data_IF_352426699809
#
_entry.id   IF_352426699809
#
_cell.length_a   1.000
_cell.length_b   1.000
_cell.length_c   1.000
_cell.angle_alpha   90.00
_cell.angle_beta   90.00
_cell.angle_gamma   90.00
#
_symmetry.space_group_name_H-M   'P 1'
#
loop_
_entity.id
_entity.type
_entity.pdbx_description
1 polymer ?
#
# COMPACT_ATOMS: atom_id res chain seq x y z
N UNK A 1 -1.10 27.72 33.27
CA UNK A 1 0.11 27.04 32.05
C UNK A 1 -0.95 25.81 30.89
N UNK A 2 -1.40 25.80 29.97
CA UNK A 2 -1.80 24.45 29.05
C UNK A 2 -0.91 23.89 28.59
N UNK A 3 -1.08 22.91 29.42
CA UNK A 3 -0.08 21.83 28.78
C UNK A 3 0.03 21.55 26.83
N UNK A 4 1.13 22.36 26.90
CA UNK A 4 1.61 22.00 25.18
C UNK A 4 1.55 20.71 24.55
N UNK A 5 0.59 20.21 24.24
CA UNK A 5 -0.22 19.74 23.42
C UNK A 5 0.33 19.70 21.63
N UNK A 6 0.75 18.51 21.36
CA UNK A 6 1.46 17.91 20.03
C UNK A 6 0.57 18.12 18.61
N UNK A 7 -1.13 18.09 18.98
CA UNK A 7 -2.21 18.27 18.19
C UNK A 7 -3.23 19.52 18.80
N UNK A 8 -3.62 20.11 17.41
CA UNK A 8 -5.21 21.00 18.13
C UNK A 8 -6.16 20.13 18.89
N UNK A 9 -6.22 18.27 18.56
CA UNK A 9 -7.38 17.62 19.06
C UNK A 9 -7.38 17.29 20.51
N UNK A 10 -6.72 17.71 21.33
CA UNK A 10 -6.83 17.32 22.57
C UNK A 10 -7.48 18.73 23.10
N UNK A 11 -7.91 19.91 22.93
CA UNK A 11 -9.10 20.99 23.55
C UNK A 11 -9.59 20.86 22.53
N UNK A 12 -9.64 20.34 21.11
CA UNK A 12 -10.77 21.10 20.52
C UNK A 12 -11.41 19.91 19.49
N UNK A 13 -12.61 19.59 19.34
CA UNK A 13 -12.90 18.80 18.14
C UNK A 13 -12.39 19.19 16.79
N UNK A 14 -11.69 17.85 16.43
CA UNK A 14 -11.19 18.34 14.83
C UNK A 14 -12.35 17.35 13.62
N UNK A 15 -12.90 18.02 12.88
CA UNK A 15 -13.59 17.63 11.68
C UNK A 15 -14.39 16.21 12.21
N UNK A 16 -14.97 16.47 13.15
CA UNK A 16 -15.73 15.26 13.86
C UNK A 16 -15.17 14.59 15.09
N UNK A 17 -13.82 14.43 15.13
CA UNK A 17 -13.22 13.51 15.50
C UNK A 17 -12.88 14.03 17.61
N UNK A 18 -13.36 13.29 18.45
CA UNK A 18 -13.50 13.78 19.91
C UNK A 18 -12.48 14.32 20.44
N UNK A 19 -12.43 15.16 20.92
CA UNK A 19 -11.23 15.79 21.96
C UNK A 19 -11.03 15.07 22.55
N UNK A 20 -9.55 15.02 23.13
CA UNK A 20 -8.79 14.31 24.02
C UNK A 20 -8.64 12.25 23.35
N UNK A 21 -8.65 11.98 24.44
CA UNK A 21 -7.39 10.58 24.10
C UNK A 21 -6.16 10.64 22.96
N UNK A 22 -5.34 11.51 23.01
CA UNK A 22 -4.36 11.59 22.37
C UNK A 22 -3.15 10.71 22.60
N UNK A 23 -2.97 10.08 21.24
CA UNK A 23 -1.52 9.10 21.55
C UNK A 23 -0.42 9.68 20.55
N UNK A 24 0.20 10.21 21.28
CA UNK A 24 1.50 10.35 21.08
C UNK A 24 2.45 9.37 20.28
N UNK A 25 2.81 9.47 18.84
CA UNK A 25 3.90 8.64 18.87
C UNK A 25 5.12 9.46 18.39
N UNK A 26 6.35 9.23 18.25
CA UNK A 26 7.47 9.62 17.42
C UNK A 26 7.61 8.69 16.45
N UNK A 27 7.93 8.94 15.05
CA UNK A 27 8.98 8.44 14.56
C UNK A 27 9.53 9.22 13.71
N UNK A 28 10.89 8.11 12.92
CA UNK A 28 12.12 8.65 12.83
C UNK A 28 12.23 8.99 11.10
N UNK A 29 12.12 10.41 10.75
CA UNK A 29 11.71 10.13 9.17
C UNK A 29 12.81 9.92 8.29
N UNK A 30 13.14 9.85 7.03
CA UNK A 30 13.75 9.32 5.93
C UNK A 30 15.56 10.45 6.29
N UNK A 31 14.93 11.57 6.78
CA UNK A 31 16.29 12.60 6.69
C UNK A 31 16.75 12.37 8.75
N UNK A 32 16.58 11.30 9.36
CA UNK A 32 16.63 11.05 10.51
C UNK A 32 16.11 12.14 11.31
N UNK A 33 15.44 13.06 11.09
CA UNK A 33 13.95 13.59 12.18
C UNK A 33 13.62 13.34 12.79
N UNK A 34 13.24 13.43 14.32
CA UNK A 34 12.13 12.68 15.07
C UNK A 34 11.28 13.59 14.92
N UNK A 35 10.20 13.27 14.62
CA UNK A 35 8.72 13.60 14.59
C UNK A 35 7.78 12.66 15.49
N UNK A 36 7.37 13.95 16.05
CA UNK A 36 6.30 13.70 17.26
C UNK A 36 4.84 14.00 16.70
N UNK A 37 3.73 13.11 16.55
CA UNK A 37 2.17 13.33 16.13
C UNK A 37 1.20 12.42 17.41
N UNK A 38 0.18 13.18 16.92
CA UNK A 38 -1.55 12.08 17.24
C UNK A 38 -1.57 10.76 16.35
N UNK A 39 -1.74 9.79 17.02
CA UNK A 39 -2.08 9.07 16.23
C UNK A 39 -3.30 9.03 15.64
N UNK A 40 -4.44 9.81 16.36
CA UNK A 40 -5.37 9.41 16.41
C UNK A 40 -6.27 11.07 15.61
N UNK A 41 -5.46 12.07 15.44
CA UNK A 41 -6.07 13.86 15.00
C UNK A 41 -4.90 14.06 13.88
N UNK A 42 -3.70 13.17 13.52
CA UNK A 42 -2.57 13.62 12.68
C UNK A 42 -2.18 11.97 12.00
N UNK A 43 -1.60 12.39 10.76
CA UNK A 43 -0.73 11.16 10.14
C UNK A 43 -0.22 12.03 9.22
N UNK A 44 1.42 11.33 9.11
CA UNK A 44 2.61 11.16 8.57
C UNK A 44 1.76 11.91 6.83
N UNK A 45 2.92 13.14 6.34
CA UNK A 45 2.32 12.94 4.96
C UNK A 45 3.39 12.17 3.76
N UNK A 46 2.90 11.52 3.11
CA UNK A 46 4.03 10.42 2.43
C UNK A 46 4.56 11.63 1.23
N UNK A 47 4.37 12.67 0.95
CA UNK A 47 5.29 13.63 0.05
C UNK A 47 5.87 14.54 0.73
N UNK A 48 6.16 14.35 2.45
CA UNK A 48 7.31 14.83 3.14
C UNK A 48 7.46 14.11 4.72
N UNK A 49 8.59 15.16 5.30
CA UNK A 49 8.56 14.63 6.59
C UNK A 49 8.08 16.07 7.23
N UNK A 50 6.60 15.70 7.07
CA UNK A 50 5.70 16.59 7.81
C UNK A 50 4.27 15.92 8.09
N UNK A 51 3.64 16.34 9.00
CA UNK A 51 2.61 15.47 9.60
C UNK A 51 1.23 16.36 9.23
N UNK A 52 -0.22 16.02 8.81
CA UNK A 52 -0.91 17.01 8.51
C UNK A 52 -2.11 16.21 9.31
N UNK A 53 -3.38 16.99 9.73
CA UNK A 53 -4.42 17.05 10.09
C UNK A 53 -5.01 15.29 9.40
N UNK A 54 -5.36 14.81 9.63
CA UNK A 54 -6.21 13.40 9.30
C UNK A 54 -7.64 13.77 8.42
N UNK A 55 -7.77 15.45 8.60
CA UNK A 55 -8.97 15.45 8.17
C UNK A 55 -8.88 16.73 6.97
N UNK A 56 -7.10 17.29 6.74
CA UNK A 56 -7.13 17.65 5.68
C UNK A 56 -7.17 17.26 4.24
N UNK A 57 -7.97 17.44 3.15
CA UNK A 57 -8.32 16.76 2.14
C UNK A 57 -6.60 16.74 1.30
N UNK A 58 -5.80 17.61 1.37
CA UNK A 58 -4.59 17.40 0.62
C UNK A 58 -3.72 15.99 0.94
N UNK A 59 -3.46 15.65 1.65
CA UNK A 59 -3.21 14.52 2.76
C UNK A 59 -4.17 13.09 1.74
N UNK A 60 -5.57 13.04 1.76
CA UNK A 60 -6.01 12.51 1.54
C UNK A 60 -5.74 12.19 -0.40
N UNK A 61 -5.36 13.46 -1.20
CA UNK A 61 -5.35 13.06 -2.20
C UNK A 61 -4.00 12.51 -2.74
N UNK A 62 -2.64 12.15 -1.74
CA UNK A 62 -1.78 11.81 -1.89
C UNK A 62 -1.43 10.17 -1.36
N UNK A 63 -2.63 9.92 -0.39
CA UNK A 63 -2.79 8.57 -0.06
C UNK A 63 -3.40 8.10 -1.48
N UNK A 64 -4.51 8.76 -2.19
CA UNK A 64 -5.68 8.39 -3.17
C UNK A 64 -4.49 7.79 -4.22
N UNK A 65 -3.63 8.51 -4.35
CA UNK A 65 -2.97 8.39 -5.83
C UNK A 65 -1.32 6.90 -5.42
N UNK A 66 -0.90 7.17 -4.50
CA UNK A 66 -0.40 6.01 -3.46
C UNK A 66 -1.05 4.41 -3.91
N UNK A 67 -2.51 4.67 -3.70
CA UNK A 67 -3.41 3.45 -3.58
C UNK A 67 -4.08 2.96 -4.70
N UNK A 68 -3.46 4.26 -5.89
CA UNK A 68 -4.03 3.86 -7.31
C UNK A 68 -2.77 3.69 -7.61
N UNK A 69 -1.47 3.68 -7.46
CA UNK A 69 -0.27 3.42 -7.82
C UNK A 69 0.17 1.76 -7.94
N UNK A 70 -0.24 1.74 -6.23
CA UNK A 70 -0.08 0.27 -5.49
C UNK A 70 -0.96 -0.87 -6.29
N UNK A 71 -2.54 -0.33 -6.72
CA UNK A 71 -3.55 -1.14 -7.53
C UNK A 71 -3.15 -1.63 -9.00
N UNK A 72 -2.30 -0.50 -9.41
CA UNK A 72 -1.79 -0.35 -11.10
C UNK A 72 -0.63 -1.42 -11.00
N UNK A 73 0.09 -1.44 -9.82
CA UNK A 73 1.36 -2.47 -9.99
C UNK A 73 1.25 -3.94 -9.63
N UNK A 74 -0.19 -4.20 -8.81
CA UNK A 74 -1.20 -5.54 -8.60
C UNK A 74 -1.57 -5.65 -9.96
N UNK A 75 -2.18 -5.30 -10.34
CA UNK A 75 -2.76 -5.48 -12.21
C UNK A 75 -1.72 -5.69 -12.97
N UNK A 76 -0.59 -5.18 -13.31
CA UNK A 76 0.10 -5.40 -14.16
C UNK A 76 1.04 -6.80 -13.63
N UNK A 77 0.95 -7.15 -12.11
CA UNK A 77 1.76 -8.84 -11.82
C UNK A 77 0.63 -9.68 -12.14
N UNK A 78 -0.85 -9.64 -11.97
CA UNK A 78 -1.41 -10.30 -12.21
C UNK A 78 -1.72 -10.29 -13.80
N UNK A 79 -1.66 -9.43 -14.58
CA UNK A 79 -1.74 -9.73 -15.63
C UNK A 79 -0.01 -10.57 -16.77
N UNK A 80 0.94 -9.94 -16.13
CA UNK A 80 2.09 -10.81 -16.73
C UNK A 80 1.84 -12.25 -15.86
N UNK A 81 1.87 -12.60 -14.92
CA UNK A 81 1.34 -13.95 -13.70
C UNK A 81 0.25 -14.88 -15.19
N UNK A 82 -0.89 -14.22 -15.35
CA UNK A 82 -2.18 -14.65 -16.60
C UNK A 82 -1.24 -14.65 -18.05
N UNK A 83 -0.77 -14.22 -18.38
CA UNK A 83 0.19 -13.79 -19.78
C UNK A 83 1.26 -15.61 -19.51
N UNK A 84 1.79 -15.84 -18.57
CA UNK A 84 2.66 -16.60 -18.48
C UNK A 84 2.10 -17.97 -18.28
N UNK A 85 0.59 -18.24 -17.52
CA UNK A 85 0.07 -19.04 -17.55
C UNK A 85 -0.45 -19.54 -18.63
N UNK A 86 -0.98 -18.66 -19.65
CA UNK A 86 -1.85 -18.82 -21.03
C UNK A 86 -1.15 -19.37 -21.62
N UNK A 87 0.78 -19.18 -21.81
CA UNK A 87 1.30 -19.96 -22.64
C UNK A 87 2.05 -21.07 -22.12
N UNK A 88 1.53 -21.08 -21.07
CA UNK A 88 2.33 -22.87 -20.46
C UNK A 88 1.29 -23.65 -20.55
N UNK A 89 -0.01 -23.25 -20.37
CA UNK A 89 -1.46 -23.91 -20.93
C UNK A 89 -1.43 -24.20 -22.48
N UNK A 90 -0.90 -23.24 -22.82
CA UNK A 90 -1.33 -23.16 -24.94
C UNK A 90 0.23 -24.62 -25.18
N UNK A 91 1.08 -24.19 -24.70
CA UNK A 91 2.24 -25.33 -24.50
C UNK A 91 2.19 -26.60 -23.99
N UNK A 92 0.97 -26.69 -23.40
CA UNK A 92 0.39 -28.13 -22.42
C UNK A 92 -1.04 -28.70 -23.70
N UNK A 93 -1.57 -27.93 -24.05
CA UNK A 93 -3.01 -28.25 -24.59
C UNK A 93 -2.46 -28.58 -26.50
N UNK A 94 -1.36 -27.50 -26.65
CA UNK A 94 -0.92 -27.75 -28.00
C UNK A 94 0.33 -27.51 -28.02
N UNK A 95 0.98 -29.23 -27.58
CA UNK A 95 2.56 -29.33 -27.82
C UNK A 95 2.83 -29.60 -29.39
N UNK A 96 3.86 -28.32 -29.89
CA UNK A 96 4.47 -28.26 -30.94
C UNK A 96 4.60 -29.97 -31.47
N UNK A 97 4.57 -30.08 -32.73
CA UNK A 97 4.94 -31.51 -34.24
C UNK A 97 5.79 -32.18 -33.74
N UNK A 98 7.09 -31.68 -32.93
CA UNK A 98 7.79 -32.32 -32.06
C UNK A 98 7.77 -33.39 -31.53
N UNK A 99 6.94 -33.36 -30.52
CA UNK A 99 6.57 -34.54 -29.62
C UNK A 99 6.37 -35.87 -30.59
N UNK A 100 7.72 -36.72 -30.58
CA UNK A 100 7.72 -38.38 -30.82
C UNK A 100 6.74 -39.09 -30.22
N UNK A 101 5.64 -39.70 -30.52
CA UNK A 101 5.04 -40.27 -29.90
C UNK A 101 5.96 -41.42 -29.25
N UNK A 102 5.80 -41.85 -27.60
CA UNK A 102 6.39 -43.17 -27.39
C UNK A 102 6.66 -44.17 -27.95
N UNK A 103 7.26 -44.61 -28.38
CA UNK A 103 7.18 -45.64 -29.11
C UNK A 103 6.76 -46.88 -27.85
N UNK A 104 5.15 -47.25 -27.72
CA UNK A 104 4.51 -48.57 -27.01
C UNK A 104 5.37 -49.90 -27.40
N UNK A 105 6.39 -49.87 -26.70
CA UNK A 105 6.78 -51.11 -26.36
C UNK A 105 5.83 -52.29 -25.50
N UNK A 106 5.57 -52.87 -26.83
CA UNK A 106 4.67 -54.04 -26.53
C UNK A 106 5.71 -55.08 -25.70
N UNK A 107 5.21 -54.96 -25.19
CA UNK A 107 6.26 -56.46 -24.22
C UNK A 107 5.56 -58.16 -24.74
N UNK A 108 6.49 -58.37 -25.53
CA UNK A 108 5.56 -59.85 -25.27
C UNK A 108 6.29 -60.58 -24.81
#
# INVERSE_FOLDING_TARGET
>A
MSPKHHCPGQSSWVNGISPGNCVTTTIETTQGKKLSFCKKHSMLCHCGDSFHLRSQDGCQSCWAKIEAEERAKKLAEEAEKAAENKKAADDFWNPGKSRKKPATQLQK
#
